data_IF_780841022499
#
_entry.id   IF_780841022499
#
_cell.length_a   1.000
_cell.length_b   1.000
_cell.length_c   1.000
_cell.angle_alpha   90.00
_cell.angle_beta   90.00
_cell.angle_gamma   90.00
#
_symmetry.space_group_name_H-M   'P 1'
#
loop_
_entity.id
_entity.type
_entity.pdbx_description
1 polymer ?
#
# COMPACT_ATOMS: atom_id res chain seq x y z
N UNK A 1 -0.80 47.69 -30.81
CA UNK A 1 0.26 46.62 -29.42
C UNK A 1 -1.27 45.17 -30.14
N UNK A 2 -0.90 44.32 -31.27
CA UNK A 2 0.14 44.13 -31.34
C UNK A 2 0.36 42.42 -30.90
N UNK A 3 -0.22 41.45 -31.20
CA UNK A 3 0.25 39.84 -31.22
C UNK A 3 -0.26 39.52 -29.67
N UNK A 4 -0.57 38.05 -29.04
CA UNK A 4 -1.31 37.01 -29.84
C UNK A 4 -1.65 35.98 -28.72
N UNK A 5 -2.81 35.60 -28.57
CA UNK A 5 -3.26 33.96 -28.25
C UNK A 5 -2.16 33.10 -28.60
N UNK A 6 -2.58 31.80 -27.64
CA UNK A 6 -2.96 31.25 -26.96
C UNK A 6 -2.34 30.57 -25.51
N UNK A 7 -3.27 30.31 -24.80
CA UNK A 7 -3.87 28.78 -24.67
C UNK A 7 -2.73 27.51 -23.95
N UNK A 8 -2.55 27.10 -23.23
CA UNK A 8 -2.42 25.82 -22.97
C UNK A 8 -0.79 25.70 -22.21
N UNK A 9 -0.35 25.06 -21.43
CA UNK A 9 0.93 24.36 -20.53
C UNK A 9 1.43 25.10 -19.60
N UNK A 10 0.73 25.18 -18.73
CA UNK A 10 0.98 25.05 -17.42
C UNK A 10 0.86 23.60 -16.64
N UNK A 11 2.03 22.82 -17.02
CA UNK A 11 2.21 21.55 -17.00
C UNK A 11 1.35 20.99 -15.23
N UNK A 12 0.73 20.21 -15.67
CA UNK A 12 0.48 18.68 -15.23
C UNK A 12 1.50 17.95 -14.54
N UNK A 13 1.83 18.41 -13.46
CA UNK A 13 2.87 17.58 -13.29
C UNK A 13 2.28 16.84 -12.17
N UNK A 14 1.82 15.63 -12.73
CA UNK A 14 1.59 14.68 -11.73
C UNK A 14 2.70 13.76 -11.54
N UNK A 15 2.90 14.83 -10.28
CA UNK A 15 4.33 13.89 -9.77
C UNK A 15 3.95 13.00 -9.50
N UNK A 16 4.89 11.50 -9.50
CA UNK A 16 5.11 9.89 -9.44
C UNK A 16 4.25 9.93 -7.72
N UNK A 17 3.32 9.68 -7.37
CA UNK A 17 3.22 9.58 -5.89
C UNK A 17 3.83 8.09 -5.82
N UNK A 18 5.01 8.31 -5.37
CA UNK A 18 6.01 6.90 -5.11
C UNK A 18 5.36 6.44 -3.65
N UNK A 19 4.66 5.60 -3.51
CA UNK A 19 4.35 4.80 -1.87
C UNK A 19 5.69 4.85 -1.50
N UNK A 20 6.30 5.65 -0.33
CA UNK A 20 7.21 5.83 0.40
C UNK A 20 7.01 5.66 2.21
N UNK A 21 7.15 5.02 3.12
CA UNK A 21 7.39 4.89 4.00
C UNK A 21 7.97 3.33 4.45
N UNK A 22 7.62 2.90 6.14
CA UNK A 22 8.08 1.85 6.63
C UNK A 22 6.70 1.11 7.02
N UNK A 23 6.52 -0.16 6.77
CA UNK A 23 4.82 -0.39 6.46
C UNK A 23 5.09 -2.04 7.34
N UNK A 24 4.29 -2.89 8.50
CA UNK A 24 4.02 -3.56 8.65
C UNK A 24 3.28 -4.37 8.46
N UNK A 25 3.26 -5.06 7.63
CA UNK A 25 2.50 -6.42 6.96
C UNK A 25 1.83 -7.73 7.50
N UNK A 26 1.28 -7.79 7.72
CA UNK A 26 0.49 -9.19 8.66
C UNK A 26 -0.56 -9.82 8.45
N UNK A 27 -0.82 -11.44 8.11
CA UNK A 27 -2.28 -12.44 7.72
C UNK A 27 -2.77 -12.62 8.77
N UNK A 28 -3.78 -12.81 8.93
CA UNK A 28 -4.87 -13.12 9.89
C UNK A 28 -5.60 -13.54 9.25
N UNK A 29 -6.49 -14.75 10.14
CA UNK A 29 -8.26 -15.25 9.74
C UNK A 29 -9.14 -14.47 9.76
N UNK A 30 -10.33 -15.10 9.23
CA UNK A 30 -11.55 -13.89 9.76
C UNK A 30 -12.02 -13.87 10.93
N UNK A 31 -11.32 -14.64 12.16
CA UNK A 31 -11.64 -14.15 13.59
C UNK A 31 -10.37 -13.90 13.90
N UNK A 32 -9.42 -13.55 12.97
CA UNK A 32 -8.26 -11.95 13.49
C UNK A 32 -7.11 -13.12 14.68
N UNK A 33 -7.32 -14.13 14.37
CA UNK A 33 -6.31 -15.02 14.55
C UNK A 33 -4.56 -14.84 13.60
N UNK A 34 -3.56 -14.07 14.06
CA UNK A 34 -2.60 -14.79 12.99
C UNK A 34 -2.30 -15.84 12.52
N UNK A 35 -1.94 -15.98 11.09
CA UNK A 35 -1.31 -17.10 10.34
C UNK A 35 -0.23 -17.39 10.41
N UNK A 36 1.11 -16.17 10.21
CA UNK A 36 2.43 -15.97 10.59
C UNK A 36 2.59 -15.89 11.77
N UNK A 37 4.09 -16.29 11.91
CA UNK A 37 4.55 -16.32 13.33
C UNK A 37 5.06 -14.93 13.71
N UNK A 38 4.83 -13.87 13.07
CA UNK A 38 5.30 -12.91 12.84
C UNK A 38 4.59 -11.93 12.12
N UNK A 39 5.50 -10.41 12.24
CA UNK A 39 5.07 -8.99 11.30
C UNK A 39 6.17 -9.41 10.43
N UNK A 40 5.76 -8.73 9.01
CA UNK A 40 6.73 -8.67 7.96
C UNK A 40 7.23 -6.80 7.80
N UNK A 41 8.64 -6.78 7.75
CA UNK A 41 8.59 -5.41 7.38
C UNK A 41 8.92 -5.15 5.64
N UNK A 42 8.21 -4.33 5.50
CA UNK A 42 8.31 -3.89 3.76
C UNK A 42 8.12 -2.03 3.58
N UNK A 43 9.35 -1.57 3.02
CA UNK A 43 9.28 -0.55 2.58
C UNK A 43 8.69 0.05 1.33
N UNK A 44 7.77 1.21 1.49
CA UNK A 44 6.77 1.68 -0.04
C UNK A 44 6.75 0.43 -0.51
N UNK A 45 6.08 0.45 -2.06
CA UNK A 45 5.95 -0.57 -2.59
C UNK A 45 5.98 -2.23 -2.66
N UNK A 46 7.07 -1.95 -1.90
CA UNK A 46 7.45 -3.56 -1.08
C UNK A 46 6.78 -4.45 -0.81
N UNK A 47 5.49 -3.11 0.32
CA UNK A 47 4.15 -4.10 0.46
C UNK A 47 3.35 -5.15 -0.38
N UNK A 48 3.41 -4.79 -1.08
CA UNK A 48 2.42 -5.84 -2.50
C UNK A 48 3.71 -6.84 -2.72
N UNK A 49 4.64 -7.09 -2.34
CA UNK A 49 5.70 -8.63 -2.50
C UNK A 49 4.93 -9.16 -1.48
N UNK A 50 5.22 -8.77 0.18
CA UNK A 50 4.40 -9.34 0.94
C UNK A 50 3.50 -9.75 0.81
N UNK A 51 2.36 -8.59 0.94
CA UNK A 51 1.19 -9.08 0.96
C UNK A 51 0.97 -10.21 -0.49
N UNK A 52 1.30 -10.69 -1.80
CA UNK A 52 1.60 -11.48 -2.43
C UNK A 52 1.98 -12.80 -2.04
N UNK A 53 2.99 -12.81 -2.00
CA UNK A 53 3.22 -13.81 -0.75
C UNK A 53 2.69 -14.65 0.10
N UNK A 54 2.32 -13.41 1.30
CA UNK A 54 1.19 -13.95 1.91
C UNK A 54 0.26 -14.58 1.81
N UNK A 55 -0.43 -14.23 0.62
CA UNK A 55 -2.12 -14.84 -0.50
C UNK A 55 -1.65 -15.79 -0.74
N UNK A 56 -0.18 -15.85 -1.29
CA UNK A 56 -0.13 -17.05 -2.06
C UNK A 56 0.13 -18.58 -1.20
N UNK A 57 0.45 -18.30 0.39
CA UNK A 57 0.50 -19.32 1.50
C UNK A 57 -0.71 -18.99 1.87
N UNK A 58 -1.43 -18.17 2.41
CA UNK A 58 -2.57 -18.32 2.97
C UNK A 58 -3.79 -17.90 1.83
N UNK A 59 -4.44 -18.47 1.05
CA UNK A 59 -5.64 -17.68 0.39
C UNK A 59 -6.57 -17.08 0.99
N UNK A 60 -7.06 -17.30 2.21
CA UNK A 60 -8.67 -17.05 2.56
C UNK A 60 -7.82 -15.93 3.91
N UNK A 61 -6.46 -15.12 3.41
CA UNK A 61 -6.33 -14.54 5.08
C UNK A 61 -6.28 -12.98 4.63
N UNK A 62 -6.77 -11.94 5.87
CA UNK A 62 -7.23 -10.87 5.87
C UNK A 62 -5.78 -10.18 5.82
N UNK A 63 -5.53 -9.51 4.72
CA UNK A 63 -3.51 -8.77 4.71
C UNK A 63 -3.88 -7.05 5.47
N UNK A 64 -3.27 -6.92 6.88
CA UNK A 64 -3.56 -5.71 7.45
C UNK A 64 -1.82 -4.93 7.27
N UNK A 65 -1.97 -3.72 6.78
CA UNK A 65 -0.71 -3.03 6.39
C UNK A 65 -1.14 -1.58 7.40
N UNK A 66 0.30 -1.71 7.79
CA UNK A 66 0.03 -0.69 9.13
C UNK A 66 1.31 0.24 8.66
N UNK A 67 1.56 1.43 8.90
CA UNK A 67 2.87 2.42 8.94
C UNK A 67 2.76 2.47 10.42
N UNK A 68 4.40 2.55 10.49
CA UNK A 68 4.84 1.90 11.48
C UNK A 68 5.18 2.91 12.03
N UNK A 69 5.08 4.08 11.60
CA UNK A 69 5.64 5.62 12.44
C UNK A 69 4.24 6.10 12.69
N UNK A 70 2.88 5.99 12.50
CA UNK A 70 2.01 6.44 12.92
C UNK A 70 1.08 5.47 14.00
N UNK A 71 1.50 3.94 13.57
CA UNK A 71 0.79 3.05 14.00
C UNK A 71 -1.07 2.84 13.40
N UNK A 72 -1.02 3.83 12.21
CA UNK A 72 -2.49 3.61 11.03
C UNK A 72 -2.10 2.58 10.71
N UNK A 73 -3.98 2.29 9.84
CA UNK A 73 -3.60 1.26 8.70
C UNK A 73 -3.49 2.45 7.62
N UNK A 74 -2.41 1.29 6.34
CA UNK A 74 -2.59 2.43 5.30
C UNK A 74 -3.97 2.24 4.48
N UNK A 75 -4.70 3.41 4.75
CA UNK A 75 -5.80 3.65 3.63
C UNK A 75 -5.55 3.17 2.16
N UNK A 76 -6.40 2.74 1.74
CA UNK A 76 -6.53 2.03 0.23
C UNK A 76 -5.88 0.60 0.16
N UNK A 77 -5.12 0.37 1.45
CA UNK A 77 -3.75 -0.92 1.18
C UNK A 77 -4.77 -2.01 1.99
N UNK A 78 -4.84 -1.49 3.14
CA UNK A 78 -5.52 -2.28 4.30
C UNK A 78 -7.50 -2.11 4.68
N UNK A 79 -8.07 -3.06 4.89
CA UNK A 79 -7.48 -4.56 5.27
C UNK A 79 -7.31 -4.60 3.71
N UNK A 80 -6.70 -5.85 3.04
CA UNK A 80 -6.57 -6.73 1.73
C UNK A 80 -7.28 -8.01 2.33
N UNK A 81 -8.53 -8.47 0.91
CA UNK A 81 -8.58 -10.02 1.58
C UNK A 81 -7.84 -10.81 0.43
N UNK A 82 -7.18 -11.79 0.46
CA UNK A 82 -7.06 -12.82 -0.32
C UNK A 82 -8.03 -13.53 -0.92
N UNK A 83 -7.56 -13.87 -2.43
CA UNK A 83 -8.55 -14.71 -3.34
C UNK A 83 -7.99 -15.85 -3.77
#
# INVERSE_FOLDING_TARGET
>A
MKFLVPVLSLLALAGCITMTGNYEVSAHDESGKALSNGKFLAHGSGIYTVRNSLCSVYPKAIITIKDVESDQELEGESPYHCH
#
